data_IF_728742789807
#
_entry.id   IF_728742789807
#
_cell.length_a   1.000
_cell.length_b   1.000
_cell.length_c   1.000
_cell.angle_alpha   90.00
_cell.angle_beta   90.00
_cell.angle_gamma   90.00
#
_symmetry.space_group_name_H-M   'P 1'
#
loop_
_entity.id
_entity.type
_entity.pdbx_description
1 polymer ?
#
# COMPACT_ATOMS: atom_id res chain seq x y z
N UNK A 1 -6.40 12.56 20.88
CA UNK A 1 -6.50 11.31 20.85
C UNK A 1 -4.76 10.98 20.86
N UNK A 2 -4.67 10.27 21.71
CA UNK A 2 -3.83 8.58 21.19
C UNK A 2 -3.79 8.04 20.04
N UNK A 3 -3.55 7.78 19.47
CA UNK A 3 -3.51 6.89 18.20
C UNK A 3 -2.50 6.20 17.91
N UNK A 4 -2.56 5.04 17.63
CA UNK A 4 -1.75 4.01 17.56
C UNK A 4 -1.83 2.97 16.45
N UNK A 5 -1.05 3.81 15.34
CA UNK A 5 -0.45 3.12 13.72
C UNK A 5 -0.22 1.61 13.81
N UNK A 6 -0.53 1.14 13.16
CA UNK A 6 0.24 -0.55 13.51
C UNK A 6 0.20 -1.33 12.10
N UNK A 7 1.66 -1.51 11.67
CA UNK A 7 2.40 -2.18 10.08
C UNK A 7 3.16 -3.47 11.11
N UNK A 8 3.32 -4.47 10.41
CA UNK A 8 3.90 -5.32 10.26
C UNK A 8 5.71 -4.92 10.14
N UNK A 9 5.67 -4.04 9.05
CA UNK A 9 7.49 -3.70 8.82
C UNK A 9 7.12 -2.40 7.89
N UNK A 10 8.14 -1.90 8.20
CA UNK A 10 9.01 -1.25 6.48
C UNK A 10 9.54 -1.55 5.61
N UNK A 11 8.92 -1.61 4.08
CA UNK A 11 9.67 -2.26 2.73
C UNK A 11 10.24 -1.81 1.86
N UNK A 12 10.83 -0.81 2.69
CA UNK A 12 12.14 -0.25 1.57
C UNK A 12 11.59 0.99 0.67
N UNK A 13 12.58 1.40 0.08
CA UNK A 13 12.32 3.08 -0.73
C UNK A 13 11.59 2.66 -1.56
N UNK A 14 10.29 2.18 -2.25
CA UNK A 14 9.33 1.70 -3.31
C UNK A 14 7.85 1.27 -2.61
N UNK A 15 7.44 1.76 -1.49
CA UNK A 15 6.23 1.24 -0.86
C UNK A 15 4.89 2.05 -0.89
N UNK A 16 4.15 1.86 -1.22
CA UNK A 16 2.29 2.69 -1.27
C UNK A 16 2.24 2.64 0.08
N UNK A 17 1.83 1.64 0.80
CA UNK A 17 1.92 1.28 1.86
C UNK A 17 2.60 2.44 3.51
N UNK A 18 3.73 2.56 2.92
CA UNK A 18 4.88 2.60 3.68
C UNK A 18 4.96 4.33 3.67
N UNK A 19 4.49 4.72 2.32
CA UNK A 19 4.08 6.30 2.29
C UNK A 19 2.66 6.97 3.27
N UNK A 20 1.87 6.03 2.80
CA UNK A 20 0.49 5.93 3.45
C UNK A 20 0.58 6.05 4.63
N UNK A 21 1.41 5.17 5.84
CA UNK A 21 1.59 5.52 6.79
C UNK A 21 2.21 6.63 7.60
N UNK A 22 3.43 6.79 6.63
CA UNK A 22 4.04 7.92 7.27
C UNK A 22 3.16 9.08 7.03
N UNK A 23 2.69 9.05 6.08
CA UNK A 23 1.76 10.65 5.42
C UNK A 23 0.56 10.69 6.41
N UNK A 24 0.01 9.41 6.72
CA UNK A 24 -1.27 9.57 7.71
C UNK A 24 -0.67 10.03 9.46
N UNK A 25 0.49 9.04 9.76
CA UNK A 25 1.38 10.16 11.25
C UNK A 25 1.54 10.82 10.99
N UNK A 26 2.36 11.24 10.00
CA UNK A 26 2.44 13.00 10.83
C UNK A 26 1.47 14.21 10.17
N UNK A 27 0.26 13.77 9.28
CA UNK A 27 -0.69 14.37 9.29
C UNK A 27 -1.59 14.50 10.30
N UNK A 28 -1.90 13.51 11.14
CA UNK A 28 -2.69 13.54 12.42
C UNK A 28 -1.61 14.13 13.40
N UNK A 29 -0.23 13.85 13.27
CA UNK A 29 0.50 14.71 14.35
C UNK A 29 0.28 16.24 14.36
N UNK A 30 0.23 16.50 13.10
CA UNK A 30 0.30 18.05 13.08
C UNK A 30 -1.16 18.70 13.06
N UNK A 31 -2.26 17.54 12.93
CA UNK A 31 -3.37 18.39 13.63
C UNK A 31 -3.72 18.03 15.02
N UNK A 32 -2.16 17.98 15.84
CA UNK A 32 -2.61 18.31 17.13
C UNK A 32 -3.04 16.47 18.01
N UNK A 33 -2.66 16.03 17.41
CA UNK A 33 -2.97 14.36 18.12
C UNK A 33 -1.93 13.56 18.38
N UNK A 34 -2.28 13.17 19.70
CA UNK A 34 -0.57 12.69 20.00
C UNK A 34 -0.52 10.84 19.43
N UNK A 35 0.16 10.73 18.22
CA UNK A 35 0.43 9.44 17.38
C UNK A 35 1.46 8.88 17.13
N UNK A 36 1.46 7.63 17.86
CA UNK A 36 2.60 6.42 17.65
C UNK A 36 2.51 5.40 16.60
N UNK A 37 3.60 4.90 16.34
CA UNK A 37 4.04 3.43 15.57
C UNK A 37 4.13 2.62 15.85
N UNK A 38 4.01 1.09 15.95
CA UNK A 38 3.88 0.50 16.17
C UNK A 38 4.49 -0.47 15.11
N UNK A 39 5.81 -1.12 15.17
CA UNK A 39 5.74 -1.83 13.96
C UNK A 39 6.19 -3.71 14.96
N UNK A 40 5.64 -4.27 14.13
CA UNK A 40 6.15 -6.24 14.27
C UNK A 40 7.55 -6.02 14.20
N UNK A 41 8.15 -5.76 13.03
CA UNK A 41 9.82 -5.76 12.73
C UNK A 41 10.23 -4.29 12.42
N UNK A 42 11.49 -4.09 13.49
CA UNK A 42 12.31 -3.52 12.33
C UNK A 42 13.27 -3.82 11.45
N UNK A 43 13.45 -3.52 10.14
CA UNK A 43 14.32 -3.67 9.15
C UNK A 43 14.95 -2.85 9.21
N UNK A 44 15.28 -1.66 8.93
CA UNK A 44 16.70 -0.34 8.98
C UNK A 44 16.26 0.64 9.52
N UNK A 45 17.25 0.75 10.69
CA UNK A 45 17.07 2.24 10.73
C UNK A 45 17.64 3.38 10.12
N UNK A 46 18.07 3.44 8.85
CA UNK A 46 18.57 3.86 7.99
C UNK A 46 17.01 4.48 6.65
N UNK A 47 16.41 3.61 6.97
CA UNK A 47 15.07 3.87 5.93
C UNK A 47 14.70 4.74 6.34
N UNK A 48 14.67 5.39 5.16
CA UNK A 48 13.26 6.97 4.63
C UNK A 48 12.86 6.98 5.76
N UNK A 49 11.21 5.76 5.17
CA UNK A 49 9.86 5.69 5.87
C UNK A 49 10.58 6.56 7.36
N UNK A 50 11.41 5.50 7.85
CA UNK A 50 11.55 5.44 9.47
C UNK A 50 12.16 6.95 9.52
N UNK A 51 12.87 7.37 9.07
CA UNK A 51 13.62 8.59 9.25
C UNK A 51 12.48 9.67 8.69
N UNK A 52 11.28 9.41 8.32
CA UNK A 52 10.59 10.55 7.77
C UNK A 52 9.53 10.58 9.04
N UNK A 53 9.22 9.52 9.73
CA UNK A 53 8.76 9.48 10.54
C UNK A 53 9.23 10.40 12.31
N UNK A 54 10.75 9.77 12.41
CA UNK A 54 11.15 10.69 13.14
C UNK A 54 11.18 12.15 13.49
N UNK A 55 11.48 12.96 11.80
CA UNK A 55 11.40 14.08 11.39
C UNK A 55 10.19 14.59 11.93
N UNK A 56 8.97 14.29 11.58
CA UNK A 56 7.86 14.24 11.76
C UNK A 56 7.32 14.76 13.64
N UNK A 57 8.13 14.12 13.78
CA UNK A 57 8.20 13.90 15.76
C UNK A 57 7.39 12.27 16.43
N UNK A 58 7.01 11.82 15.25
CA UNK A 58 6.30 10.58 15.47
C UNK A 58 7.31 9.47 16.15
N UNK A 59 6.81 9.09 17.73
CA UNK A 59 7.94 8.00 18.23
C UNK A 59 7.37 6.89 17.17
N UNK A 60 8.43 5.83 17.06
CA UNK A 60 8.67 4.42 16.46
C UNK A 60 8.73 3.72 17.52
N UNK A 61 8.07 2.46 17.56
CA UNK A 61 8.34 1.52 18.96
C UNK A 61 8.26 0.39 17.61
N UNK A 62 9.10 -1.02 18.28
CA UNK A 62 8.79 -2.17 17.37
C UNK A 62 8.76 -3.14 18.28
N UNK A 63 8.47 -4.38 18.03
CA UNK A 63 8.35 -5.62 18.82
C UNK A 63 9.37 -6.52 18.98
N UNK A 64 9.68 -7.33 17.46
CA UNK A 64 10.64 -7.85 17.84
C UNK A 64 12.44 -7.50 16.02
N UNK A 65 13.57 -7.16 16.59
CA UNK A 65 14.05 -7.35 15.69
C UNK A 65 14.05 -8.24 14.20
N UNK A 66 14.86 -7.49 13.02
CA UNK A 66 14.82 -8.27 11.83
C UNK A 66 15.52 -9.37 11.72
N UNK A 67 16.45 -9.56 12.69
CA UNK A 67 17.04 -11.17 12.88
C UNK A 67 16.26 -12.17 13.18
N UNK A 68 15.32 -11.79 13.62
CA UNK A 68 13.90 -12.60 14.76
C UNK A 68 13.03 -13.16 13.57
N UNK A 69 13.31 -12.22 12.08
CA UNK A 69 12.26 -12.39 11.43
C UNK A 69 13.00 -13.20 10.14
N UNK A 70 14.44 -12.55 10.13
CA UNK A 70 15.20 -13.21 8.59
C UNK A 70 15.77 -15.09 9.33
N UNK A 71 15.77 -15.06 10.52
CA UNK A 71 15.77 -16.31 11.21
C UNK A 71 14.91 -17.37 10.84
N UNK A 72 13.56 -17.16 11.08
CA UNK A 72 12.70 -17.30 11.09
C UNK A 72 12.45 -18.06 9.41
N UNK A 73 12.74 -17.24 8.76
CA UNK A 73 12.40 -17.21 6.82
C UNK A 73 13.62 -18.38 7.01
N UNK A 74 14.85 -18.43 6.87
CA UNK A 74 16.37 -19.28 7.04
C UNK A 74 15.78 -20.50 7.50
N UNK A 75 15.33 -20.37 8.87
CA UNK A 75 14.23 -21.81 9.71
C UNK A 75 13.31 -22.59 8.57
N UNK A 76 12.35 -22.08 8.08
CA UNK A 76 11.16 -22.33 7.27
C UNK A 76 11.89 -23.25 5.94
N UNK A 77 12.54 -22.21 4.87
CA UNK A 77 13.80 -22.72 3.90
C UNK A 77 14.28 -24.17 4.55
N UNK A 78 15.08 -24.12 5.60
CA UNK A 78 16.05 -25.26 6.36
C UNK A 78 15.00 -26.92 6.34
N UNK A 79 14.55 -26.00 7.22
CA UNK A 79 12.72 -27.23 7.55
C UNK A 79 12.04 -28.09 6.25
N UNK A 80 11.65 -27.08 5.45
CA UNK A 80 11.59 -27.51 3.97
C UNK A 80 12.60 -28.14 3.51
N UNK A 81 13.91 -28.05 3.34
CA UNK A 81 14.94 -28.80 2.47
C UNK A 81 15.22 -30.06 3.80
N UNK A 82 15.05 -30.37 5.05
CA UNK A 82 14.76 -31.77 5.55
C UNK A 82 13.71 -31.96 5.56
N UNK A 83 12.69 -31.80 4.98
CA UNK A 83 11.56 -32.49 4.76
C UNK A 83 11.28 -33.25 3.24
N UNK A 84 11.97 -32.52 2.45
CA UNK A 84 12.21 -32.63 0.79
C UNK A 84 13.24 -34.31 1.14
N UNK A 85 14.21 -34.44 2.05
CA UNK A 85 15.24 -35.00 1.98
C UNK A 85 15.12 -36.28 3.04
N UNK A 86 14.40 -36.21 4.18
CA UNK A 86 14.40 -37.38 5.19
C UNK A 86 12.72 -37.46 5.57
N UNK A 87 11.94 -38.23 4.82
CA UNK A 87 10.47 -38.12 4.61
C UNK A 87 9.98 -38.78 6.28
N UNK A 88 10.91 -39.62 6.83
CA UNK A 88 10.63 -40.03 8.22
C UNK A 88 10.78 -39.08 9.64
N UNK A 89 11.18 -38.23 9.45
CA UNK A 89 11.29 -36.59 10.14
C UNK A 89 10.38 -36.01 10.27
N UNK A 90 9.30 -35.79 9.42
CA UNK A 90 8.40 -34.66 9.03
C UNK A 90 7.39 -34.68 10.23
N UNK A 91 6.98 -35.67 10.83
CA UNK A 91 6.49 -35.31 12.26
C UNK A 91 6.81 -34.89 13.21
N UNK A 92 8.02 -34.96 13.42
CA UNK A 92 9.21 -34.94 14.45
C UNK A 92 9.51 -33.19 14.74
N UNK A 93 10.04 -33.21 13.17
CA UNK A 93 10.47 -31.50 12.62
C UNK A 93 9.17 -30.72 12.91
N UNK A 94 8.48 -31.43 12.32
CA UNK A 94 6.97 -30.21 12.28
C UNK A 94 6.57 -30.01 13.65
N UNK A 95 6.00 -31.08 14.31
CA UNK A 95 6.17 -30.85 15.73
C UNK A 95 7.05 -29.66 16.50
N UNK A 96 8.01 -29.81 16.45
CA UNK A 96 9.15 -28.93 16.77
C UNK A 96 9.16 -27.33 16.37
N UNK A 97 8.91 -27.71 15.07
CA UNK A 97 8.92 -25.86 14.61
C UNK A 97 7.68 -25.62 14.54
N UNK A 98 6.16 -25.97 14.73
CA UNK A 98 5.38 -25.55 15.41
C UNK A 98 5.22 -25.17 16.62
N UNK A 99 6.22 -25.79 18.29
CA UNK A 99 6.23 -25.56 19.06
C UNK A 99 7.10 -23.99 19.06
N UNK A 100 8.34 -23.67 18.41
CA UNK A 100 8.94 -22.45 18.46
C UNK A 100 7.84 -21.49 17.78
N UNK A 101 7.22 -21.31 16.21
CA UNK A 101 6.36 -20.59 15.81
C UNK A 101 5.50 -20.38 16.60
N UNK A 102 4.58 -21.38 17.49
CA UNK A 102 3.49 -21.01 18.47
C UNK A 102 4.30 -19.74 19.60
N UNK A 103 5.33 -20.37 20.40
CA UNK A 103 6.15 -19.68 21.20
C UNK A 103 6.43 -18.32 20.83
N UNK A 104 7.03 -18.00 19.58
CA UNK A 104 7.27 -16.66 19.24
C UNK A 104 6.05 -15.91 19.26
N UNK A 105 4.93 -16.49 18.35
CA UNK A 105 3.68 -15.76 18.26
C UNK A 105 2.73 -15.29 19.70
N UNK A 106 3.03 -16.44 20.38
CA UNK A 106 2.71 -15.72 21.81
C UNK A 106 3.83 -15.08 22.50
N UNK A 107 4.83 -14.88 22.19
CA UNK A 107 5.66 -14.27 22.67
C UNK A 107 5.69 -12.27 22.44
N UNK A 108 5.46 -12.53 21.23
CA UNK A 108 5.26 -11.63 20.17
C UNK A 108 3.56 -10.32 20.52
N UNK A 109 2.31 -11.79 20.66
CA UNK A 109 1.27 -11.01 21.33
C UNK A 109 1.49 -10.60 22.70
N UNK A 110 2.18 -10.86 23.49
CA UNK A 110 2.06 -10.77 24.85
C UNK A 110 3.31 -9.28 24.80
N UNK A 111 4.00 -9.29 24.45
CA UNK A 111 4.77 -8.08 24.08
C UNK A 111 3.67 -6.43 23.16
N UNK A 112 3.11 -7.50 22.42
CA UNK A 112 1.83 -6.01 21.73
C UNK A 112 1.09 -5.78 22.64
N UNK A 113 0.74 -6.39 23.79
CA UNK A 113 -0.48 -5.93 24.26
C UNK A 113 0.26 -5.44 25.19
N UNK A 114 1.44 -5.70 25.90
CA UNK A 114 1.67 -4.99 27.13
C UNK A 114 2.30 -3.75 26.57
N UNK A 115 2.21 -3.60 25.49
CA UNK A 115 2.96 -2.06 24.70
C UNK A 115 2.20 -1.49 24.51
N UNK A 116 0.68 -1.51 24.40
CA UNK A 116 -0.71 -1.18 24.10
C UNK A 116 -1.46 -0.63 25.12
N UNK A 117 -1.45 -1.51 26.40
CA UNK A 117 -1.26 -1.07 27.32
C UNK A 117 -1.00 0.08 28.49
N UNK A 118 0.25 -0.38 27.94
CA UNK A 118 1.32 1.24 28.21
C UNK A 118 0.88 2.40 27.84
N UNK A 119 0.99 2.03 26.34
CA UNK A 119 0.96 3.30 25.91
C UNK A 119 -0.75 3.93 26.23
N UNK A 120 -1.43 3.26 26.28
CA UNK A 120 -2.94 3.61 26.61
C UNK A 120 -3.47 4.42 25.61
N UNK A 121 -3.73 3.75 24.19
CA UNK A 121 -4.07 4.13 23.21
C UNK A 121 -5.36 4.37 23.51
N UNK A 122 -5.70 5.45 22.63
CA UNK A 122 -7.64 5.21 22.96
C UNK A 122 -8.09 4.46 21.64
N UNK A 123 -7.31 4.46 20.25
CA UNK A 123 -7.63 3.63 19.58
C UNK A 123 -6.48 3.02 18.54
N UNK A 124 -6.31 1.93 18.31
CA UNK A 124 -5.47 1.15 17.07
C UNK A 124 -5.64 1.42 15.93
N UNK A 125 -5.12 1.55 14.76
CA UNK A 125 -5.19 1.08 13.18
C UNK A 125 -4.15 0.79 12.66
N UNK A 126 -4.70 -0.69 12.20
CA UNK A 126 -3.66 -1.76 11.87
C UNK A 126 -3.96 -1.59 10.23
N UNK A 127 -2.35 -1.35 9.36
CA UNK A 127 -2.49 -1.02 8.02
C UNK A 127 -1.75 -1.84 7.55
N UNK A 128 -1.76 -3.67 7.42
CA UNK A 128 -1.15 -4.63 6.97
C UNK A 128 -1.68 -5.72 7.05
N UNK A 129 -1.83 -6.15 5.33
CA UNK A 129 -2.58 -7.79 5.36
C UNK A 129 -1.58 -8.68 5.84
N UNK A 130 -0.37 -8.83 6.59
CA UNK A 130 0.33 -9.46 6.92
C UNK A 130 -0.22 -10.69 8.31
N UNK A 131 0.72 -11.92 8.26
CA UNK A 131 0.30 -12.25 9.86
C UNK A 131 0.60 -11.48 10.99
N UNK A 132 1.09 -10.73 10.98
CA UNK A 132 1.68 -9.60 12.17
C UNK A 132 0.09 -8.40 12.88
N UNK A 133 -0.77 -8.51 11.47
CA UNK A 133 -1.97 -8.19 11.94
C UNK A 133 -3.05 -8.70 12.54
N UNK A 134 -2.88 -9.87 12.48
CA UNK A 134 -3.57 -10.94 13.24
C UNK A 134 -2.87 -10.86 15.12
N UNK A 135 -1.92 -10.83 14.53
CA UNK A 135 -1.35 -10.57 16.35
C UNK A 135 -1.71 -9.33 16.88
N UNK A 136 -1.62 -7.96 16.01
CA UNK A 136 -2.44 -7.01 16.44
C UNK A 136 -3.44 -6.56 16.99
N UNK A 137 -4.63 -7.27 16.13
CA UNK A 137 -5.48 -7.03 16.09
C UNK A 137 -6.59 -7.76 17.95
N UNK A 138 -5.89 -9.32 17.63
CA UNK A 138 -5.86 -9.72 18.66
C UNK A 138 -5.54 -9.06 19.87
N UNK A 139 -4.38 -8.75 20.03
CA UNK A 139 -4.14 -7.87 21.06
C UNK A 139 -4.56 -6.78 21.50
N UNK A 140 -4.94 -5.85 20.77
CA UNK A 140 -5.53 -4.67 21.11
C UNK A 140 -7.31 -5.13 21.47
N UNK A 141 -8.11 -6.26 20.79
CA UNK A 141 -9.00 -6.78 21.57
C UNK A 141 -9.01 -6.98 22.69
N UNK A 142 -8.03 -7.58 23.28
CA UNK A 142 -7.79 -7.83 24.57
C UNK A 142 -7.40 -7.74 25.37
N UNK A 143 -6.77 -6.18 25.26
CA UNK A 143 -6.61 -5.11 25.39
C UNK A 143 -7.77 -4.14 25.88
N UNK A 144 -9.32 -4.52 24.93
CA UNK A 144 -10.36 -3.66 25.38
C UNK A 144 -9.93 -2.15 24.22
N UNK A 145 -9.11 -2.24 23.50
CA UNK A 145 -8.46 -0.96 22.79
C UNK A 145 -9.68 -1.13 21.35
N UNK A 146 -10.25 -0.09 20.82
CA UNK A 146 -10.89 -0.23 19.77
C UNK A 146 -10.12 -0.86 18.96
N UNK A 147 -10.27 -1.21 17.49
CA UNK A 147 -9.47 -1.60 16.76
C UNK A 147 -10.10 -1.13 14.96
N UNK A 148 -9.34 -0.18 14.03
CA UNK A 148 -9.43 -0.60 12.82
C UNK A 148 -8.47 -1.38 12.08
N UNK A 149 -9.16 -1.83 11.21
CA UNK A 149 -8.31 -2.40 10.25
C UNK A 149 -8.30 -1.88 9.04
N UNK A 150 -7.20 -1.50 8.35
CA UNK A 150 -7.49 -0.82 6.70
C UNK A 150 -6.83 -2.05 5.80
N UNK A 151 -7.88 -1.76 5.34
CA UNK A 151 -7.32 -2.84 3.69
C UNK A 151 -6.56 -1.95 2.78
N UNK A 152 -5.62 -1.84 2.29
CA UNK A 152 -4.63 -1.04 1.38
C UNK A 152 -4.65 -1.66 0.02
N UNK A 153 -5.03 -2.48 -0.66
CA UNK A 153 -5.66 -2.62 -1.95
C UNK A 153 -7.03 -3.67 -2.11
N UNK A 154 -6.71 -4.49 -3.13
CA UNK A 154 -7.73 -5.19 -3.44
C UNK A 154 -7.48 -6.94 -2.71
N UNK A 155 -8.76 -7.01 -1.84
CA UNK A 155 -8.12 -8.17 -0.42
C UNK A 155 -7.50 -9.78 -1.85
N UNK A 156 -6.62 -9.94 -1.83
CA UNK A 156 -6.24 -10.66 -2.18
C UNK A 156 -6.10 -12.13 -1.39
N UNK A 157 -6.52 -13.13 -2.26
CA UNK A 157 -6.81 -14.45 -1.81
C UNK A 157 -6.06 -15.40 -2.50
N UNK A 158 -4.78 -15.49 -2.42
CA UNK A 158 -3.85 -16.39 -3.17
C UNK A 158 -4.31 -17.99 -3.06
N UNK A 159 -4.12 -18.54 -4.02
CA UNK A 159 -4.84 -20.06 -3.39
C UNK A 159 -3.58 -20.93 -2.90
N UNK A 160 -2.37 -20.32 -2.75
CA UNK A 160 -1.65 -21.03 -2.26
C UNK A 160 -1.67 -20.52 -0.61
N UNK A 161 -2.30 -19.62 -0.17
CA UNK A 161 -2.22 -19.06 1.05
C UNK A 161 -3.98 -19.14 1.62
N UNK A 162 -4.52 -20.10 1.62
CA UNK A 162 -5.95 -20.30 1.78
C UNK A 162 -6.02 -20.32 2.93
N UNK A 163 -5.09 -21.09 3.96
CA UNK A 163 -5.22 -21.92 5.78
C UNK A 163 -4.48 -19.90 5.77
N UNK A 164 -3.95 -19.54 5.46
CA UNK A 164 -3.49 -18.12 6.26
C UNK A 164 -4.62 -17.17 6.12
N UNK A 165 -5.71 -16.94 4.80
CA UNK A 165 -6.34 -16.47 4.42
C UNK A 165 -7.71 -16.86 6.04
N UNK A 166 -8.01 -17.79 5.67
CA UNK A 166 -9.01 -18.24 6.47
C UNK A 166 -8.76 -17.66 8.35
N UNK A 167 -7.53 -17.79 8.95
CA UNK A 167 -6.78 -17.42 9.83
C UNK A 167 -7.09 -16.28 10.10
N UNK A 168 -6.65 -15.26 8.69
CA UNK A 168 -6.53 -13.78 9.11
C UNK A 168 -8.09 -13.26 9.00
N UNK A 169 -8.84 -13.71 8.41
CA UNK A 169 -10.26 -13.12 8.23
C UNK A 169 -10.81 -14.05 9.72
N UNK A 170 -10.71 -14.69 10.43
CA UNK A 170 -11.28 -14.99 11.35
C UNK A 170 -10.84 -13.94 12.95
N UNK A 171 -10.09 -13.26 12.70
CA UNK A 171 -9.54 -12.31 13.58
C UNK A 171 -10.40 -11.00 12.85
N UNK A 172 -10.68 -10.52 11.93
CA UNK A 172 -11.24 -9.25 11.24
C UNK A 172 -12.74 -9.04 12.31
N UNK A 173 -13.23 -9.58 12.76
CA UNK A 173 -14.61 -9.69 13.36
C UNK A 173 -14.37 -8.98 14.89
N UNK A 174 -13.11 -9.23 15.27
CA UNK A 174 -12.58 -8.52 16.25
C UNK A 174 -12.35 -6.94 16.29
N UNK A 175 -12.31 -6.37 15.18
CA UNK A 175 -12.26 -4.99 14.14
C UNK A 175 -13.23 -4.64 14.70
N UNK A 176 -13.49 -3.41 15.32
CA UNK A 176 -14.32 -2.19 15.72
C UNK A 176 -15.16 -2.21 13.95
N UNK A 177 -13.95 -1.60 13.50
CA UNK A 177 -14.46 -1.38 11.94
C UNK A 177 -13.23 -1.61 10.85
N UNK A 178 -13.68 -2.02 9.32
CA UNK A 178 -13.05 -1.89 8.04
C UNK A 178 -13.22 -1.19 7.56
N UNK A 179 -11.70 -0.69 7.42
CA UNK A 179 -11.93 0.30 6.36
C UNK A 179 -10.95 0.14 5.01
N UNK A 180 -11.28 0.65 3.92
CA UNK A 180 -10.70 0.19 2.41
C UNK A 180 -10.58 1.91 2.23
N UNK A 181 -10.11 1.92 0.87
CA UNK A 181 -9.64 3.00 0.41
C UNK A 181 -10.22 3.75 -0.44
N UNK A 182 -11.53 3.36 -1.04
CA UNK A 182 -12.07 4.04 -1.95
C UNK A 182 -13.44 3.12 -2.34
N UNK A 183 -14.58 3.52 -2.33
CA UNK A 183 -16.22 3.28 -2.88
C UNK A 183 -15.72 1.46 -3.59
N UNK A 184 -15.00 1.34 -4.42
CA UNK A 184 -14.98 0.22 -5.06
C UNK A 184 -14.53 -0.81 -3.99
N UNK A 185 -13.31 -0.77 -3.63
CA UNK A 185 -12.36 -1.46 -2.34
C UNK A 185 -13.21 -1.36 -1.53
N UNK A 186 -14.18 -0.80 -1.15
CA UNK A 186 -15.39 -1.22 0.18
C UNK A 186 -16.49 -2.08 -0.10
N UNK A 187 -16.67 -2.44 -1.66
CA UNK A 187 -17.51 -3.06 -2.66
C UNK A 187 -16.66 -4.69 -2.32
N UNK A 188 -15.49 -4.81 -2.78
CA UNK A 188 -14.85 -6.08 -2.50
C UNK A 188 -14.40 -6.22 -1.24
N UNK A 189 -14.26 -5.77 -0.70
CA UNK A 189 -14.27 -5.74 1.48
C UNK A 189 -15.38 -6.22 1.58
N UNK A 190 -16.20 -5.95 1.46
CA UNK A 190 -17.66 -6.83 1.88
C UNK A 190 -18.24 -7.91 1.13
N UNK A 191 -17.72 -8.17 -0.45
CA UNK A 191 -17.72 -9.43 -1.26
C UNK A 191 -16.68 -11.02 -0.48
N UNK A 192 -15.52 -10.17 0.00
CA UNK A 192 -14.22 -10.95 0.04
C UNK A 192 -14.04 -11.26 1.60
N UNK A 193 -14.65 -10.46 2.73
CA UNK A 193 -14.39 -10.45 4.15
C UNK A 193 -15.52 -11.03 4.71
N UNK A 194 -15.25 -11.52 5.99
CA UNK A 194 -16.42 -11.76 7.28
C UNK A 194 -17.09 -10.19 6.76
N UNK A 195 -18.40 -10.45 7.26
CA UNK A 195 -19.20 -9.10 8.04
C UNK A 195 -18.37 -8.67 9.21
N UNK A 196 -17.96 -7.60 8.87
CA UNK A 196 -17.35 -6.49 9.99
C UNK A 196 -18.66 -5.53 10.76
N UNK A 197 -18.69 -5.57 11.70
CA UNK A 197 -19.07 -4.34 12.80
C UNK A 197 -19.75 -3.13 11.72
N UNK A 198 -18.86 -2.60 10.88
CA UNK A 198 -18.94 -1.64 10.40
C UNK A 198 -18.11 -1.74 9.45
N UNK A 199 -18.14 -0.81 7.70
CA UNK A 199 -17.09 -0.01 6.52
C UNK A 199 -17.20 1.12 6.33
N UNK A 200 -16.08 1.50 6.49
CA UNK A 200 -15.49 3.03 6.07
C UNK A 200 -14.86 3.06 5.13
N UNK A 201 -14.52 4.61 4.20
CA UNK A 201 -14.30 4.61 2.93
C UNK A 201 -12.12 5.79 4.05
N UNK A 202 -11.18 5.54 3.64
CA UNK A 202 -10.42 6.15 4.42
C UNK A 202 -9.52 6.45 3.43
N UNK A 203 -9.78 7.75 2.69
CA UNK A 203 -8.97 7.49 1.10
C UNK A 203 -6.82 8.01 1.42
N UNK A 204 -6.23 7.15 0.94
CA UNK A 204 -4.74 7.99 0.83
C UNK A 204 -4.69 9.59 0.91
N UNK A 205 -3.82 9.94 1.28
CA UNK A 205 -3.34 11.17 0.99
C UNK A 205 -2.20 11.75 0.61
N UNK A 206 -1.58 12.65 0.04
CA UNK A 206 -0.23 13.48 -0.40
C UNK A 206 -0.33 14.29 0.37
N UNK A 207 1.01 14.77 1.01
CA UNK A 207 1.37 15.44 1.56
C UNK A 207 1.36 17.06 0.53
N UNK A 208 1.02 18.35 1.69
CA UNK A 208 0.74 19.86 1.12
C UNK A 208 2.04 20.09 0.43
N UNK A 209 3.47 19.38 0.67
CA UNK A 209 4.64 19.82 -0.48
C UNK A 209 4.41 19.93 -1.86
N UNK A 210 3.29 19.54 -2.39
CA UNK A 210 2.66 19.74 -3.55
C UNK A 210 2.37 20.88 -4.03
N UNK A 211 1.83 22.18 -2.53
CA UNK A 211 0.80 23.09 -2.84
C UNK A 211 2.23 24.42 -2.88
N UNK A 212 2.59 25.11 -4.04
CA UNK A 212 3.02 26.38 -3.54
C UNK A 212 4.12 26.91 -4.58
N UNK A 213 5.08 25.85 -5.35
CA UNK A 213 5.88 26.78 -6.71
C UNK A 213 4.74 26.86 -7.94
N UNK A 214 5.84 27.33 -8.74
CA UNK A 214 5.07 27.68 -10.28
C UNK A 214 4.97 26.36 -10.51
N UNK A 215 4.02 25.98 -11.62
CA UNK A 215 4.27 24.90 -12.28
C UNK A 215 5.10 25.12 -12.99
N UNK A 216 6.03 24.03 -13.38
CA UNK A 216 7.22 23.55 -14.59
C UNK A 216 6.60 24.09 -15.50
N UNK A 217 6.98 25.02 -16.31
CA UNK A 217 6.73 24.63 -17.79
C UNK A 217 7.97 23.81 -18.43
N UNK A 218 6.56 23.03 -19.32
CA UNK A 218 6.95 21.86 -20.39
C UNK A 218 7.89 22.50 -21.10
N UNK A 219 8.85 21.73 -21.92
CA UNK A 219 10.00 22.11 -23.00
C UNK A 219 8.99 22.65 -23.92
N UNK A 220 9.26 23.33 -24.46
CA UNK A 220 7.77 23.98 -25.68
C UNK A 220 7.60 22.90 -26.54
N UNK A 221 8.73 22.09 -26.76
CA UNK A 221 8.31 21.68 -28.18
C UNK A 221 8.50 19.60 -27.94
N UNK A 222 8.23 19.20 -27.00
CA UNK A 222 7.68 18.01 -26.44
C UNK A 222 7.22 17.78 -25.36
N UNK A 223 5.90 16.78 -25.50
CA UNK A 223 5.70 16.47 -24.55
C UNK A 223 5.75 14.88 -23.66
N UNK A 224 6.08 15.13 -22.55
CA UNK A 224 6.93 14.30 -22.00
C UNK A 224 5.60 13.24 -20.77
N UNK A 225 5.42 12.21 -21.01
CA UNK A 225 4.75 11.41 -20.39
C UNK A 225 5.67 10.64 -19.04
N UNK A 226 4.91 10.18 -18.50
CA UNK A 226 5.56 9.55 -16.99
C UNK A 226 5.42 8.70 -16.47
N UNK A 227 5.89 7.75 -15.98
CA UNK A 227 5.53 6.49 -15.25
C UNK A 227 6.45 6.76 -13.81
N UNK A 228 5.60 5.98 -12.56
CA UNK A 228 6.72 5.94 -11.25
C UNK A 228 5.77 4.59 -10.79
N UNK A 229 6.00 3.29 -10.40
CA UNK A 229 5.88 2.73 -9.30
C UNK A 229 7.10 1.87 -9.25
N UNK A 230 6.87 0.66 -9.35
CA UNK A 230 7.77 -0.47 -8.91
C UNK A 230 7.67 -1.11 -10.36
N UNK A 231 8.90 -1.39 -10.51
CA UNK A 231 9.29 -1.76 -12.08
C UNK A 231 8.92 -3.28 -12.30
N UNK A 232 7.50 -3.29 -11.19
CA UNK A 232 6.69 -5.15 -11.57
C UNK A 232 5.85 -5.19 -13.04
N UNK A 233 6.03 -6.48 -12.74
CA UNK A 233 5.05 -6.91 -14.25
C UNK A 233 3.73 -6.37 -14.21
N UNK A 234 3.24 -7.04 -12.63
CA UNK A 234 1.74 -6.37 -12.45
C UNK A 234 1.74 -4.32 -12.07
N UNK A 235 2.63 -3.90 -12.54
CA UNK A 235 2.48 -2.67 -12.78
C UNK A 235 2.61 -2.06 -14.42
N UNK A 236 2.65 -3.20 -15.27
CA UNK A 236 2.33 -2.64 -16.32
C UNK A 236 3.73 -2.00 -17.29
N UNK A 237 4.91 -1.72 -17.03
CA UNK A 237 5.95 -0.92 -17.30
C UNK A 237 6.34 -1.54 -18.64
N UNK A 238 6.41 -2.66 -19.04
CA UNK A 238 6.40 -3.57 -20.39
C UNK A 238 5.64 -2.55 -21.18
N UNK A 239 3.65 -3.11 -20.82
CA UNK A 239 2.52 -2.42 -21.79
C UNK A 239 2.96 -0.96 -21.98
N UNK A 240 3.46 -0.10 -20.94
CA UNK A 240 3.58 1.09 -21.37
C UNK A 240 4.81 1.32 -22.41
N UNK A 241 5.62 0.86 -22.62
CA UNK A 241 6.94 0.78 -23.51
C UNK A 241 6.55 0.60 -25.11
N UNK A 242 5.68 -0.44 -25.14
CA UNK A 242 5.23 -0.70 -26.18
C UNK A 242 4.02 -0.24 -27.11
N UNK A 243 3.46 0.65 -25.77
CA UNK A 243 2.24 1.66 -26.05
C UNK A 243 3.30 2.87 -26.85
N UNK A 244 4.21 3.56 -25.94
CA UNK A 244 5.04 4.71 -26.28
C UNK A 244 5.62 3.95 -27.29
N UNK A 245 6.17 3.22 -27.82
CA UNK A 245 6.58 2.97 -28.80
C UNK A 245 5.90 3.30 -30.38
N UNK A 246 4.28 2.50 -30.35
CA UNK A 246 3.32 2.85 -30.99
C UNK A 246 2.98 4.49 -31.35
N UNK A 247 2.76 5.12 -30.02
CA UNK A 247 2.70 6.34 -30.09
C UNK A 247 3.85 7.07 -30.84
N UNK A 248 5.22 6.66 -30.27
CA UNK A 248 6.21 7.77 -31.08
C UNK A 248 6.20 7.50 -32.23
N UNK A 249 5.89 6.54 -33.00
CA UNK A 249 5.95 6.04 -34.61
C UNK A 249 4.94 7.21 -35.14
N UNK A 250 4.00 7.80 -34.55
CA UNK A 250 2.68 8.58 -35.42
C UNK A 250 2.91 10.04 -34.57
N UNK A 251 3.73 10.20 -33.73
CA UNK A 251 4.27 11.62 -32.78
C UNK A 251 5.71 11.59 -32.21
N UNK A 252 6.26 11.98 -33.20
CA UNK A 252 7.72 11.90 -32.73
C UNK A 252 8.36 13.01 -31.43
N UNK A 253 7.32 13.83 -31.43
CA UNK A 253 7.85 14.86 -30.04
C UNK A 253 7.12 14.38 -28.64
N UNK A 254 7.60 12.98 -28.51
CA UNK A 254 6.81 12.32 -27.45
C UNK A 254 8.04 12.08 -26.34
N UNK A 255 8.19 11.92 -25.20
CA UNK A 255 9.48 11.39 -24.37
C UNK A 255 8.68 11.07 -23.51
N UNK A 256 9.30 9.46 -23.01
CA UNK A 256 8.88 8.94 -21.61
C UNK A 256 9.60 9.08 -20.32
N UNK A 257 9.57 9.20 -19.32
CA UNK A 257 10.41 9.19 -17.96
C UNK A 257 9.62 8.31 -17.05
N UNK A 258 10.77 7.65 -17.07
CA UNK A 258 10.18 6.25 -15.68
C UNK A 258 11.13 6.49 -14.44
N UNK A 259 10.07 6.45 -13.44
CA UNK A 259 10.88 6.51 -11.92
C UNK A 259 10.62 5.39 -11.43
N UNK A 260 11.06 4.71 -10.42
CA UNK A 260 11.24 3.41 -9.90
C UNK A 260 12.15 2.27 -9.61
N UNK A 261 11.98 1.16 -9.62
CA UNK A 261 13.04 0.42 -9.27
C UNK A 261 12.35 -1.16 -9.36
N UNK A 262 12.19 -2.69 -10.00
CA UNK A 262 12.36 -3.63 -9.42
C UNK A 262 12.93 -4.45 -10.66
N UNK A 263 12.10 -5.35 -10.73
CA UNK A 263 12.61 -6.85 -11.72
C UNK A 263 12.54 -6.43 -13.55
N UNK A 264 11.52 -6.04 -13.76
CA UNK A 264 11.77 -5.20 -14.97
C UNK A 264 13.04 -4.07 -15.58
N UNK A 265 13.43 -3.47 -14.62
CA UNK A 265 14.28 -2.59 -15.32
C UNK A 265 14.98 -2.30 -16.34
N UNK A 266 15.93 -3.71 -16.27
CA UNK A 266 16.89 -3.86 -17.46
C UNK A 266 16.05 -4.51 -18.45
N UNK A 267 14.66 -5.20 -18.77
CA UNK A 267 13.95 -5.59 -19.45
C UNK A 267 13.44 -4.59 -20.22
N UNK A 268 13.09 -3.37 -19.48
CA UNK A 268 12.47 -2.19 -20.17
C UNK A 268 13.59 -0.99 -20.74
N UNK A 269 14.59 -1.11 -20.68
CA UNK A 269 15.99 -0.83 -21.16
C UNK A 269 16.32 -1.37 -22.24
N UNK A 270 16.35 -2.40 -22.10
CA UNK A 270 16.84 -3.58 -23.18
C UNK A 270 15.44 -3.25 -24.78
N UNK A 271 14.55 -3.59 -24.10
CA UNK A 271 12.76 -3.25 -25.30
C UNK A 271 13.22 -1.85 -25.76
N UNK A 272 13.59 -0.63 -25.13
CA UNK A 272 13.02 0.73 -25.46
C UNK A 272 14.56 0.83 -26.49
N UNK A 273 15.61 -0.20 -26.64
CA UNK A 273 16.64 0.13 -27.83
C UNK A 273 16.01 -1.26 -28.76
N UNK A 274 15.44 -1.69 -28.69
CA UNK A 274 14.98 -3.19 -29.47
C UNK A 274 14.13 -2.25 -30.81
N UNK A 275 12.55 -1.14 -29.90
CA UNK A 275 11.89 -0.08 -30.90
C UNK A 275 12.43 0.71 -31.03
N UNK A 276 13.95 1.15 -30.95
CA UNK A 276 14.58 2.27 -31.41
C UNK A 276 13.77 3.68 -30.74
N UNK A 277 13.35 3.50 -29.50
CA UNK A 277 13.17 4.45 -28.22
C UNK A 277 13.78 5.32 -27.53
N UNK A 278 15.20 4.22 -27.38
CA UNK A 278 15.87 4.53 -25.87
C UNK A 278 16.61 6.18 -26.49
N UNK A 279 16.56 6.93 -27.33
CA UNK A 279 16.70 8.53 -27.22
C UNK A 279 15.35 8.88 -26.50
N UNK A 280 14.55 8.62 -26.49
CA UNK A 280 13.04 9.04 -26.48
C UNK A 280 12.87 8.77 -24.76
N UNK A 281 13.24 7.97 -24.58
CA UNK A 281 13.44 7.11 -22.99
C UNK A 281 13.94 7.62 -21.69
N UNK A 282 13.46 7.91 -20.83
CA UNK A 282 14.83 8.33 -19.69
C UNK A 282 14.34 7.55 -18.41
N UNK A 283 15.93 7.01 -17.55
CA UNK A 283 15.48 6.66 -16.41
C UNK A 283 15.98 7.36 -15.00
N UNK A 284 14.81 7.49 -14.29
CA UNK A 284 15.17 8.81 -13.20
C UNK A 284 15.47 8.09 -12.22
N UNK A 285 16.18 6.64 -12.02
CA UNK A 285 15.88 6.08 -10.21
C UNK A 285 14.84 6.03 -9.89
N UNK A 286 15.05 5.81 -8.13
CA UNK A 286 13.76 5.96 -6.92
C UNK A 286 13.98 6.92 -6.21
N UNK A 287 12.94 7.65 -6.36
CA UNK A 287 12.97 9.06 -5.30
C UNK A 287 12.61 8.46 -4.08
N UNK A 288 13.47 9.42 -2.94
CA UNK A 288 13.37 8.72 -1.67
C UNK A 288 13.21 9.96 -0.92
N UNK A 289 12.80 10.76 -1.13
CA UNK A 289 12.15 12.18 -0.80
C UNK A 289 11.38 12.76 -1.44
N UNK A 290 10.00 13.48 -0.75
CA UNK A 290 8.98 14.10 -1.41
C UNK A 290 9.25 15.22 -2.22
N UNK A 291 10.50 15.81 -2.28
CA UNK A 291 10.99 16.75 -3.18
C UNK A 291 11.36 16.58 -4.44
N UNK A 292 12.13 15.39 -4.48
CA UNK A 292 12.09 14.08 -5.62
C UNK A 292 10.93 13.69 -6.27
N UNK A 293 10.11 13.35 -5.82
CA UNK A 293 8.96 12.96 -6.42
C UNK A 293 8.20 14.11 -7.07
N UNK A 294 8.00 15.12 -6.20
CA UNK A 294 7.38 16.58 -6.41
C UNK A 294 8.36 17.02 -8.35
N UNK A 295 9.16 16.96 -7.92
CA UNK A 295 10.19 17.24 -9.22
C UNK A 295 10.39 16.38 -10.04
N UNK A 296 10.41 15.52 -10.23
CA UNK A 296 9.66 14.14 -11.49
C UNK A 296 8.00 14.59 -11.50
N UNK A 297 7.17 14.67 -10.90
CA UNK A 297 6.12 14.71 -11.18
C UNK A 297 5.36 15.85 -12.11
N UNK A 298 6.28 17.08 -11.45
CA UNK A 298 6.47 18.63 -12.50
C UNK A 298 7.26 18.67 -13.73
N UNK A 299 8.39 17.76 -13.55
CA UNK A 299 8.73 17.33 -14.66
C UNK A 299 7.64 16.69 -16.22
N UNK A 300 6.67 16.35 -15.73
CA UNK A 300 5.46 15.31 -16.47
C UNK A 300 4.40 16.39 -17.19
N UNK A 301 3.80 16.37 -18.88
CA UNK A 301 2.82 16.72 -19.11
C UNK A 301 1.56 15.72 -18.43
N UNK A 302 1.67 14.78 -18.61
CA UNK A 302 1.05 13.65 -18.69
C UNK A 302 1.51 12.26 -17.47
N UNK A 303 0.57 11.86 -16.75
CA UNK A 303 0.93 11.02 -16.02
C UNK A 303 0.39 9.66 -16.25
N UNK A 304 1.05 8.36 -16.35
CA UNK A 304 0.55 6.76 -16.86
C UNK A 304 0.85 5.88 -16.18
N UNK A 305 -0.28 5.21 -15.59
CA UNK A 305 -0.65 3.99 -14.49
C UNK A 305 -1.10 2.59 -15.64
N UNK A 306 0.12 2.15 -16.35
CA UNK A 306 -0.97 1.06 -17.11
C UNK A 306 -1.22 -0.25 -16.06
N UNK A 307 -1.42 -0.15 -14.90
CA UNK A 307 -1.53 -1.64 -13.92
C UNK A 307 -2.53 -2.79 -14.26
N UNK A 308 -1.66 -3.50 -14.02
CA UNK A 308 -2.74 -4.86 -13.79
C UNK A 308 -3.39 -5.24 -12.82
N UNK A 309 -3.40 -4.23 -11.51
CA UNK A 309 -3.81 -4.51 -10.80
C UNK A 309 -3.58 -3.62 -9.24
N UNK A 310 -4.31 -2.51 -8.85
CA UNK A 310 -3.96 -1.65 -7.88
C UNK A 310 -5.13 -1.19 -6.70
N UNK A 311 -4.64 -1.26 -5.41
CA UNK A 311 -5.61 -0.29 -4.52
C UNK A 311 -6.18 1.05 -5.13
N UNK A 312 -5.57 2.24 -4.60
CA UNK A 312 -5.34 3.31 -5.06
C UNK A 312 -3.78 3.77 -4.76
N UNK A 313 -3.48 4.08 -6.17
CA UNK A 313 -1.51 4.08 -6.41
C UNK A 313 -1.32 5.48 -5.59
N UNK A 314 -0.56 6.04 -4.80
CA UNK A 314 0.15 6.89 -4.22
C UNK A 314 -0.02 8.23 -5.33
N UNK A 315 1.47 7.18 -6.54
CA UNK A 315 1.70 8.27 -7.35
C UNK A 315 0.65 8.69 -8.36
N UNK A 316 -0.96 7.85 -8.47
CA UNK A 316 -1.60 8.69 -9.13
C UNK A 316 -2.30 10.01 -8.39
N UNK A 317 -2.15 9.64 -6.85
CA UNK A 317 -2.53 11.02 -5.66
C UNK A 317 -1.87 12.64 -6.30
N UNK A 318 -0.18 11.96 -6.43
CA UNK A 318 0.94 12.63 -6.70
C UNK A 318 0.50 13.48 -7.61
N UNK A 319 0.64 12.97 -8.64
CA UNK A 319 0.14 13.48 -9.93
C UNK A 319 -0.95 13.95 -10.26
N UNK A 320 -2.26 14.02 -9.83
CA UNK A 320 -3.25 14.57 -9.26
C UNK A 320 -3.53 16.21 -9.08
N UNK A 321 -2.79 15.85 -8.13
CA UNK A 321 -1.97 17.28 -6.40
C UNK A 321 -0.87 17.88 -7.42
N UNK A 322 -0.13 17.65 -8.44
CA UNK A 322 0.65 18.15 -9.50
C UNK A 322 -0.14 18.75 -10.50
N UNK A 323 -1.49 18.47 -10.76
CA UNK A 323 -2.54 19.14 -12.27
C UNK A 323 -1.94 18.07 -13.26
N UNK A 324 -1.71 16.91 -13.11
CA UNK A 324 -1.46 16.41 -14.52
C UNK A 324 -2.59 15.42 -14.70
N UNK A 325 -2.87 15.58 -16.23
CA UNK A 325 -3.98 14.52 -16.65
C UNK A 325 -3.37 13.09 -16.85
N UNK A 326 -4.78 12.41 -15.91
CA UNK A 326 -3.94 10.70 -16.12
C UNK A 326 -4.49 9.57 -17.12
N UNK A 327 -3.54 8.85 -17.13
CA UNK A 327 -3.70 7.68 -18.25
C UNK A 327 -3.45 6.43 -17.32
N UNK A 328 -4.73 5.97 -17.25
CA UNK A 328 -4.61 4.58 -16.20
C UNK A 328 -5.46 3.07 -16.50
N UNK A 329 -5.05 2.54 -16.61
CA UNK A 329 -5.96 0.59 -16.40
C UNK A 329 -7.16 1.15 -15.42
N UNK A 330 -8.35 0.55 -15.95
CA UNK A 330 -9.38 0.64 -14.93
C UNK A 330 -9.67 -0.76 -13.95
N UNK A 331 -8.65 -0.21 -13.21
CA UNK A 331 -8.68 -1.51 -11.96
C UNK A 331 -8.46 -0.78 -10.93
N UNK A 332 -8.95 -1.65 -9.47
CA UNK A 332 -9.24 -1.74 -8.06
C UNK A 332 -10.01 -0.60 -8.13
N UNK A 333 -9.28 0.59 -7.38
CA UNK A 333 -9.51 1.73 -7.18
C UNK A 333 -9.51 2.96 -7.73
N UNK A 334 -8.70 3.12 -8.93
CA UNK A 334 -8.28 3.56 -10.09
C UNK A 334 -9.71 4.59 -10.36
N UNK A 335 -10.25 3.97 -11.16
CA UNK A 335 -11.81 4.81 -11.33
C UNK A 335 -12.59 5.86 -10.27
N UNK A 336 -12.59 5.17 -9.17
CA UNK A 336 -12.97 6.05 -8.26
C UNK A 336 -12.07 7.68 -7.88
N UNK A 337 -10.43 7.27 -8.73
CA UNK A 337 -9.65 8.29 -7.92
C UNK A 337 -9.75 9.55 -9.30
N UNK A 338 -9.92 8.86 -10.49
CA UNK A 338 -10.02 9.53 -11.76
C UNK A 338 -11.15 10.05 -12.39
N UNK A 339 -11.92 9.23 -12.25
CA UNK A 339 -13.65 10.02 -12.90
C UNK A 339 -13.14 10.28 -14.35
N UNK A 340 -14.42 10.68 -14.90
CA UNK A 340 -14.87 11.29 -15.99
C UNK A 340 -14.25 12.12 -16.71
N UNK A 341 -13.58 13.09 -16.49
CA UNK A 341 -13.13 14.13 -16.34
C UNK A 341 -11.44 14.40 -16.38
N UNK A 342 -10.86 13.95 -15.86
CA UNK A 342 -9.76 14.26 -14.62
C UNK A 342 -8.47 13.09 -15.33
N UNK A 343 -8.48 12.01 -16.51
CA UNK A 343 -8.32 11.31 -16.85
C UNK A 343 -8.68 10.41 -18.10
N UNK A 344 -7.91 9.33 -18.76
CA UNK A 344 -8.29 8.30 -19.51
C UNK A 344 -8.19 7.32 -19.27
N UNK A 345 -9.47 6.67 -18.98
CA UNK A 345 -9.57 5.29 -17.94
C UNK A 345 -9.44 4.13 -19.55
N UNK A 346 -7.94 3.15 -19.38
CA UNK A 346 -8.02 1.87 -20.69
C UNK A 346 -8.04 0.44 -20.08
N UNK A 347 -8.75 0.14 -20.71
CA UNK A 347 -8.57 -1.65 -20.31
C UNK A 347 -7.09 -2.12 -20.03
N UNK A 348 -6.96 -2.97 -18.87
CA UNK A 348 -5.74 -3.51 -18.47
C UNK A 348 -4.95 -4.86 -19.42
N UNK A 349 -3.55 -3.95 -19.90
CA UNK A 349 -2.87 -4.66 -20.67
C UNK A 349 -3.10 -4.48 -21.86
N UNK A 350 -4.24 -3.50 -22.54
CA UNK A 350 -4.19 -2.90 -23.81
C UNK A 350 -3.98 -2.07 -23.93
N UNK A 351 -2.49 -2.37 -24.79
CA UNK A 351 -1.56 -1.33 -25.94
C UNK A 351 -2.12 -0.88 -26.34
N UNK A 352 -3.36 -0.71 -27.38
CA UNK A 352 -3.71 -0.16 -28.60
C UNK A 352 -4.21 1.15 -28.15
N UNK A 353 -4.74 0.74 -27.01
CA UNK A 353 -6.02 1.69 -26.01
C UNK A 353 -4.94 2.84 -25.21
N UNK A 354 -3.92 2.73 -25.00
CA UNK A 354 -2.85 3.03 -23.91
C UNK A 354 -2.21 4.03 -24.84
N UNK A 355 -1.62 3.54 -26.28
CA UNK A 355 -1.29 4.07 -27.62
C UNK A 355 -2.21 4.96 -27.96
N UNK A 356 -3.67 5.20 -28.17
CA UNK A 356 -4.63 5.84 -29.03
C UNK A 356 -4.48 6.73 -27.21
N UNK A 357 -4.73 6.33 -26.54
CA UNK A 357 -4.80 7.34 -25.66
C UNK A 357 -3.74 8.30 -25.35
N UNK A 358 -2.30 7.83 -25.22
CA UNK A 358 -1.28 8.87 -25.30
C UNK A 358 -1.11 9.57 -26.35
N UNK A 359 -1.58 9.39 -27.93
CA UNK A 359 -1.81 10.23 -28.82
C UNK A 359 -2.88 11.22 -28.70
N UNK A 360 -4.02 10.85 -28.17
CA UNK A 360 -4.79 11.95 -28.16
C UNK A 360 -4.27 13.26 -27.10
N UNK A 361 -3.42 12.58 -26.21
CA UNK A 361 -3.33 13.56 -25.20
C UNK A 361 -2.42 14.60 -25.60
N UNK A 362 -1.19 13.87 -26.26
CA UNK A 362 -0.17 14.46 -26.93
C UNK A 362 -0.33 15.39 -27.85
N UNK A 363 -1.63 15.23 -28.73
CA UNK A 363 -2.12 16.45 -30.33
C UNK A 363 -3.01 17.14 -29.40
N UNK A 364 -3.47 17.50 -28.20
CA UNK A 364 -4.37 17.99 -27.55
C UNK A 364 -4.05 18.79 -26.06
N UNK A 365 -3.19 19.91 -26.69
CA UNK A 365 -2.92 20.66 -25.32
C UNK A 365 -4.35 21.50 -24.49
N UNK A 366 -5.24 21.48 -25.13
CA UNK A 366 -6.43 22.24 -24.40
C UNK A 366 -7.33 21.17 -23.51
N UNK A 367 -7.18 19.67 -23.91
CA UNK A 367 -7.66 18.38 -23.19
C UNK A 367 -6.51 18.23 -22.12
N UNK A 368 -4.88 18.40 -22.54
CA UNK A 368 -4.37 18.34 -20.92
C UNK A 368 -4.41 19.11 -20.29
N UNK A 369 -4.43 20.86 -20.75
CA UNK A 369 -4.80 21.74 -19.54
C UNK A 369 -6.20 21.65 -18.79
N UNK A 370 -7.42 20.91 -19.22
CA UNK A 370 -8.63 20.73 -18.67
C UNK A 370 -8.49 19.53 -17.85
N UNK A 371 -8.60 18.60 -18.55
CA UNK A 371 -8.02 17.18 -17.26
C UNK A 371 -7.02 17.39 -16.26
N UNK A 372 -5.87 18.08 -16.37
CA UNK A 372 -5.04 18.37 -15.30
C UNK A 372 -5.32 19.35 -14.10
N UNK A 373 -6.39 20.51 -14.51
CA UNK A 373 -7.10 21.30 -13.73
C UNK A 373 -8.05 20.28 -12.93
N UNK A 374 -8.89 19.85 -13.93
CA UNK A 374 -9.95 18.96 -13.13
C UNK A 374 -9.30 17.56 -11.87
N UNK A 375 -7.97 17.48 -12.67
CA UNK A 375 -7.44 16.12 -12.06
C UNK A 375 -6.97 16.61 -10.39
N UNK A 376 -6.35 18.04 -10.27
CA UNK A 376 -6.21 18.97 -9.31
C UNK A 376 -7.29 19.34 -8.23
N UNK A 377 -8.49 19.37 -9.17
CA UNK A 377 -9.88 20.28 -7.72
C UNK A 377 -10.13 18.30 -7.46
N UNK A 378 -9.85 17.70 -8.26
CA UNK A 378 -10.56 16.43 -7.68
C UNK A 378 -9.46 15.62 -6.78
N UNK A 379 -7.88 15.88 -6.53
CA UNK A 379 -7.40 16.18 -5.35
C UNK A 379 -7.24 16.88 -4.20
N UNK A 380 -7.97 17.84 -4.55
CA UNK A 380 -7.94 18.65 -3.53
C UNK A 380 -9.81 18.44 -2.45
N UNK A 381 -10.13 17.77 -3.31
CA UNK A 381 -11.61 17.42 -2.86
C UNK A 381 -11.49 16.05 -2.38
N UNK A 382 -10.99 15.05 -2.44
CA UNK A 382 -10.74 13.89 -2.14
C UNK A 382 -9.56 13.32 -1.26
N UNK A 383 -8.14 13.75 -1.32
CA UNK A 383 -7.15 12.87 -1.15
C UNK A 383 -6.23 14.43 -0.38
N UNK A 384 -6.70 15.49 -0.06
CA UNK A 384 -6.04 16.67 0.45
C UNK A 384 -5.94 16.21 1.69
N UNK A 385 -4.55 16.26 2.88
CA UNK A 385 -5.23 16.23 4.25
C UNK A 385 -5.60 17.35 4.83
N UNK A 386 -6.56 18.53 4.35
CA UNK A 386 -7.25 19.19 5.03
C UNK A 386 -9.27 18.44 4.84
N UNK A 387 -9.09 17.20 4.00
CA UNK A 387 -10.52 17.12 3.90
C UNK A 387 -10.38 15.28 4.39
N UNK A 388 -9.02 14.67 4.30
CA UNK A 388 -8.95 13.45 4.21
C UNK A 388 -8.94 12.90 6.10
N UNK A 389 -7.90 13.93 6.74
CA UNK A 389 -7.69 14.05 8.29
C UNK A 389 -8.62 14.39 9.70
N UNK A 390 -9.81 15.17 8.54
CA UNK A 390 -11.06 15.59 9.56
C UNK A 390 -11.96 14.05 9.20
N UNK A 391 -11.56 13.43 7.77
CA UNK A 391 -12.54 12.35 7.67
C UNK A 391 -11.83 11.16 9.00
N UNK A 392 -10.47 10.92 8.50
CA UNK A 392 -10.05 9.93 9.85
C UNK A 392 -10.24 10.34 11.07
N UNK A 393 -10.44 11.87 11.58
CA UNK A 393 -10.34 11.84 12.80
C UNK A 393 -12.14 11.45 13.39
N UNK A 394 -13.22 12.11 12.73
CA UNK A 394 -14.59 11.57 12.77
C UNK A 394 -14.62 10.12 12.59
N UNK A 395 -14.32 9.46 11.80
CA UNK A 395 -14.33 7.58 12.12
C UNK A 395 -13.91 7.73 13.38
N UNK A 396 -12.69 8.00 13.72
CA UNK A 396 -11.56 7.28 14.53
C UNK A 396 -13.14 7.60 15.93
N UNK A 397 -13.20 8.81 16.14
CA UNK A 397 -14.48 9.24 17.06
C UNK A 397 -15.54 8.52 17.07
N UNK A 398 -16.31 8.00 16.24
CA UNK A 398 -17.47 7.25 16.11
C UNK A 398 -16.52 5.94 16.43
N UNK A 399 -15.70 4.81 15.96
CA UNK A 399 -15.12 3.70 16.60
C UNK A 399 -15.62 3.96 18.25
N UNK A 400 -14.21 5.34 18.62
CA UNK A 400 -14.50 4.96 20.27
C UNK A 400 -15.62 4.61 21.03
N UNK A 401 -16.68 5.68 20.24
CA UNK A 401 -17.59 5.88 20.88
C UNK A 401 -18.73 4.41 20.93
N UNK A 402 -18.40 3.65 19.80
CA UNK A 402 -19.35 2.67 19.46
C UNK A 402 -18.39 1.23 19.69
N UNK A 403 -17.27 1.08 20.64
CA UNK A 403 -16.25 0.38 20.83
C UNK A 403 -16.07 0.26 22.36
N UNK A 404 -16.93 0.85 23.30
CA UNK A 404 -17.11 0.61 24.47
C UNK A 404 -18.01 -0.10 24.89
N UNK A 405 -18.85 -0.38 23.91
CA UNK A 405 -19.66 -2.05 24.47
C UNK A 405 -18.65 -3.07 24.44
N UNK A 406 -17.91 -3.38 26.28
CA UNK A 406 -17.30 -4.36 26.58
C UNK A 406 -17.58 -5.36 26.32
N UNK A 407 -16.21 -6.28 26.18
CA UNK A 407 -16.47 -7.57 26.13
C UNK A 407 -17.87 -8.46 26.53
N UNK A 408 -19.40 -8.58 25.80
CA UNK A 408 -19.73 -9.19 26.18
C UNK A 408 -18.97 -10.58 26.51
N UNK A 409 -19.06 -10.98 28.20
CA UNK A 409 -18.67 -12.30 28.40
C UNK A 409 -19.49 -13.36 27.39
N UNK A 410 -18.50 -13.99 26.39
CA UNK A 410 -18.97 -15.03 25.85
C UNK A 410 -17.87 -15.82 27.04
N UNK A 411 -18.38 -16.35 27.52
CA UNK A 411 -18.22 -17.30 28.95
C UNK A 411 -18.97 -18.31 28.20
N UNK A 412 -17.87 -19.45 27.86
CA UNK A 412 -17.90 -20.62 27.54
C UNK A 412 -17.23 -21.05 25.92
N UNK A 413 -16.19 -21.13 25.74
CA UNK A 413 -15.46 -22.39 25.41
C UNK A 413 -13.94 -21.61 25.43
N UNK A 414 -13.11 -23.18 25.76
CA UNK A 414 -11.55 -22.67 26.00
C UNK A 414 -11.19 -21.81 25.04
N UNK A 415 -10.31 -20.94 25.23
CA UNK A 415 -9.23 -20.04 24.37
C UNK A 415 -8.53 -21.11 23.78
N UNK A 416 -8.65 -21.54 22.58
CA UNK A 416 -8.81 -22.28 21.16
C UNK A 416 -7.62 -20.26 20.79
N UNK A 417 -6.04 -20.81 21.47
CA UNK A 417 -5.11 -19.65 21.10
C UNK A 417 -5.09 -19.91 19.07
N UNK A 418 -5.24 -18.55 18.34
CA UNK A 418 -5.57 -18.83 17.17
C UNK A 418 -4.71 -19.46 16.40
N UNK A 419 -3.77 -19.54 17.07
CA UNK A 419 -1.89 -20.28 16.84
C UNK A 419 -2.07 -21.41 17.13
N UNK A 420 -3.04 -22.12 18.05
CA UNK A 420 -2.63 -23.61 18.41
C UNK A 420 -2.29 -24.60 17.08
N UNK A 421 -3.48 -24.03 16.25
CA UNK A 421 -3.63 -24.93 15.15
C UNK A 421 -3.16 -24.48 13.71
N UNK A 422 -2.09 -23.55 13.87
CA UNK A 422 -0.98 -23.53 12.56
C UNK A 422 -0.45 -24.40 12.11
N UNK A 423 -1.03 -25.23 11.45
CA UNK A 423 -0.23 -26.48 10.62
C UNK A 423 -0.16 -26.10 9.29
N UNK A 424 1.14 -25.68 9.21
CA UNK A 424 1.55 -26.12 7.77
C UNK A 424 0.44 -26.53 6.80
N UNK A 425 0.22 -26.76 5.52
CA UNK A 425 -0.30 -27.32 4.82
C UNK A 425 0.39 -28.40 4.24
N UNK A 426 0.48 -29.62 4.20
CA UNK A 426 1.31 -30.89 3.72
C UNK A 426 1.62 -30.70 2.31
N UNK A 427 1.37 -29.60 1.48
CA UNK A 427 1.44 -29.60 -0.03
C UNK A 427 1.27 -28.31 -0.46
N UNK A 428 1.76 -26.86 -0.12
CA UNK A 428 1.48 -25.84 -0.81
C UNK A 428 3.41 -25.23 -1.66
N UNK A 429 4.13 -26.03 -1.56
CA UNK A 429 5.20 -25.94 -2.18
C UNK A 429 5.58 -26.87 -3.15
N UNK A 430 5.09 -27.05 -4.33
CA UNK A 430 5.71 -27.14 -5.19
C UNK A 430 6.23 -26.45 -6.54
#
# INVERSE_FOLDING_TARGET
>A
MRILLCKGQIYGPISGSDETLVTYASQLQKAGHDVSVLLMYLHAEEDQYYQRLLEAGVPVAWIASNLAHTSMGAGRKLAYKMFNTFPGSRQFIRRRTLRLVTGLATRHYRQCREFMEKEKADLIHVMTPDPSAMVMIQAAHDAGIPVIYQELGIPYHPPDFESYYEQFTSVLPLCSEIAALSPKLVEHCREKLPASKGLSILPIMSDEFINGRKPHQPAPDRITFGFAARMEELKGPMVLMEAFAVAHRQCEDICLNIAGDGSQRQKIAARAKALDVASRYRYHGVYTHPEQCRAFMESLDVFVMPSFTEGTPNSVVEAMACGKPIIASEVGGIPDMIGDDSGILVPAGDMSALAEAMLRLAQDPELRRTMGAAAKARYQKLFSPDVVVPLMVQTYQRVMRNGHAGPKNIAGNGHVHPWADFSLPPDEFK
#
